data_IF_549561075043
#
_entry.id   IF_549561075043
#
_cell.length_a   1.000
_cell.length_b   1.000
_cell.length_c   1.000
_cell.angle_alpha   90.00
_cell.angle_beta   90.00
_cell.angle_gamma   90.00
#
_symmetry.space_group_name_H-M   'P 1'
#
loop_
_entity.id
_entity.type
_entity.pdbx_description
1 polymer ?
#
# COMPACT_ATOMS: atom_id res chain seq x y z
N UNK A 1 -62.56 -49.65 -28.53
CA UNK A 1 -63.41 -49.04 -27.31
C UNK A 1 -62.18 -48.23 -26.71
N UNK A 2 -62.25 -46.85 -26.78
CA UNK A 2 -61.29 -46.14 -26.12
C UNK A 2 -61.86 -45.57 -24.84
N UNK A 3 -60.87 -45.32 -23.51
CA UNK A 3 -61.37 -44.65 -22.66
C UNK A 3 -60.71 -43.06 -22.46
N UNK A 4 -61.75 -42.51 -21.70
CA UNK A 4 -61.59 -41.51 -21.21
C UNK A 4 -60.64 -40.56 -20.96
N UNK A 5 -60.30 -39.19 -21.36
CA UNK A 5 -59.70 -38.05 -21.06
C UNK A 5 -60.28 -37.22 -19.35
N UNK A 6 -58.79 -37.64 -18.86
CA UNK A 6 -59.26 -36.89 -17.36
C UNK A 6 -58.52 -35.20 -17.34
N UNK A 7 -59.09 -34.76 -16.89
CA UNK A 7 -59.42 -33.52 -16.92
C UNK A 7 -57.70 -32.65 -16.21
N UNK A 8 -56.41 -31.77 -15.87
CA UNK A 8 -55.83 -31.69 -15.28
C UNK A 8 -56.27 -30.48 -14.80
N UNK A 9 -56.51 -29.86 -13.50
CA UNK A 9 -56.79 -28.72 -13.09
C UNK A 9 -55.34 -27.97 -12.73
N UNK A 10 -55.40 -26.85 -13.51
CA UNK A 10 -54.17 -26.01 -13.48
C UNK A 10 -54.52 -25.33 -12.02
N UNK A 11 -53.27 -25.51 -11.17
CA UNK A 11 -53.63 -24.73 -10.20
C UNK A 11 -52.38 -23.64 -10.30
N UNK A 12 -53.13 -22.45 -10.59
CA UNK A 12 -51.94 -21.69 -10.60
C UNK A 12 -52.17 -20.55 -9.01
N UNK A 13 -50.35 -21.15 -8.77
CA UNK A 13 -49.94 -20.61 -7.39
C UNK A 13 -49.18 -19.20 -7.41
N UNK A 14 -49.85 -18.28 -7.34
CA UNK A 14 -49.47 -16.80 -7.27
C UNK A 14 -47.89 -16.75 -6.62
N UNK A 15 -46.72 -16.99 -7.05
CA UNK A 15 -45.34 -16.81 -6.12
C UNK A 15 -45.35 -14.94 -5.92
N UNK A 16 -45.55 -14.36 -4.78
CA UNK A 16 -45.18 -13.48 -4.13
C UNK A 16 -43.97 -13.15 -4.61
N UNK A 17 -43.71 -11.97 -5.28
CA UNK A 17 -42.03 -11.58 -5.35
C UNK A 17 -41.99 -10.72 -4.37
N UNK A 18 -41.45 -11.17 -2.79
CA UNK A 18 -40.88 -10.78 -2.41
C UNK A 18 -40.00 -9.69 -2.85
N UNK A 19 -39.89 -9.02 -3.05
CA UNK A 19 -39.10 -7.54 -2.85
C UNK A 19 -38.35 -6.80 -2.17
N UNK A 20 -37.28 -8.12 -1.17
CA UNK A 20 -36.49 -7.53 -0.10
C UNK A 20 -35.42 -6.32 -0.87
N UNK A 21 -36.14 -4.86 -0.40
CA UNK A 21 -35.63 -3.84 -0.28
C UNK A 21 -34.18 -4.43 0.07
N UNK A 22 -32.96 -3.90 -0.46
CA UNK A 22 -31.50 -3.73 -0.16
C UNK A 22 -31.93 -3.10 0.83
N UNK A 23 -31.50 -2.87 1.96
CA UNK A 23 -30.89 -2.19 2.83
C UNK A 23 -29.49 -1.32 2.36
N UNK A 24 -29.67 -0.01 2.56
CA UNK A 24 -28.31 0.90 2.21
C UNK A 24 -27.31 0.09 2.43
N UNK A 25 -26.50 -0.25 1.54
CA UNK A 25 -25.22 -0.51 1.50
C UNK A 25 -24.65 0.86 2.78
N UNK A 26 -24.46 0.12 3.88
CA UNK A 26 -23.48 1.23 4.84
C UNK A 26 -22.03 1.63 3.53
N UNK A 27 -21.81 3.23 3.53
CA UNK A 27 -20.66 3.73 3.03
C UNK A 27 -19.39 2.67 3.69
N UNK A 28 -18.73 2.27 3.00
CA UNK A 28 -17.28 1.71 3.74
C UNK A 28 -16.80 3.31 3.73
N UNK A 29 -15.89 3.67 5.40
CA UNK A 29 -15.59 4.72 5.15
C UNK A 29 -14.38 5.01 3.99
N UNK A 30 -14.15 5.89 3.51
CA UNK A 30 -12.67 6.13 2.50
C UNK A 30 -11.52 5.72 3.01
N UNK A 31 -11.05 5.05 2.83
CA UNK A 31 -9.88 4.64 3.77
C UNK A 31 -8.85 5.53 3.81
N UNK A 32 -8.48 5.99 2.89
CA UNK A 32 -7.26 7.54 1.92
C UNK A 32 -7.00 7.67 3.00
N UNK A 33 -8.00 8.67 3.74
CA UNK A 33 -7.12 9.29 4.98
C UNK A 33 -6.24 8.89 6.39
N UNK A 34 -6.88 7.66 6.35
CA UNK A 34 -6.16 6.89 7.42
C UNK A 34 -4.79 6.10 6.89
N UNK A 35 -4.80 5.95 6.08
CA UNK A 35 -3.44 5.57 4.62
C UNK A 35 -2.41 7.04 4.67
N UNK A 36 -2.96 7.69 4.74
CA UNK A 36 -2.24 9.01 4.41
C UNK A 36 -1.52 9.18 5.45
N UNK A 37 -2.26 8.81 6.52
CA UNK A 37 -1.87 9.64 7.60
C UNK A 37 -0.93 8.70 8.19
N UNK A 38 -1.03 7.27 7.90
CA UNK A 38 -0.32 6.25 8.54
C UNK A 38 1.35 6.47 7.75
N UNK A 39 1.34 6.73 6.31
CA UNK A 39 2.28 7.45 5.47
C UNK A 39 3.16 8.53 5.83
N UNK A 40 2.20 9.41 6.60
CA UNK A 40 3.00 10.66 7.25
C UNK A 40 3.77 10.49 8.40
N UNK A 41 3.08 9.13 9.07
CA UNK A 41 3.91 8.60 10.65
C UNK A 41 5.09 7.80 10.27
N UNK A 42 4.82 7.05 9.22
CA UNK A 42 6.34 6.22 8.56
C UNK A 42 7.27 7.54 8.01
N UNK A 43 6.78 8.12 7.67
CA UNK A 43 8.03 9.60 6.89
C UNK A 43 8.62 10.19 7.80
N UNK A 44 7.74 10.39 8.83
CA UNK A 44 8.71 11.33 9.89
C UNK A 44 9.36 10.19 10.57
N UNK A 45 9.25 9.15 10.83
CA UNK A 45 10.34 8.58 11.33
C UNK A 45 11.61 7.82 11.00
N UNK A 46 10.76 7.46 9.74
CA UNK A 46 12.01 7.00 8.45
C UNK A 46 13.16 8.48 7.94
N UNK A 47 12.59 9.07 7.90
CA UNK A 47 13.87 10.62 7.38
C UNK A 47 14.90 10.67 8.35
N UNK A 48 14.65 10.22 9.95
CA UNK A 48 15.51 10.21 10.78
C UNK A 48 16.53 9.30 10.96
N UNK A 49 16.34 8.25 10.02
CA UNK A 49 17.42 6.67 10.35
C UNK A 49 18.55 6.74 8.95
N UNK A 50 19.24 6.72 10.10
CA UNK A 50 20.93 6.76 9.11
C UNK A 50 20.86 5.53 7.51
N UNK A 51 21.30 6.60 6.44
CA UNK A 51 21.20 6.01 5.46
C UNK A 51 20.00 5.57 4.77
N UNK A 52 18.92 6.42 5.38
CA UNK A 52 17.74 6.92 4.45
C UNK A 52 18.29 8.12 3.39
N UNK A 53 17.87 7.84 2.08
CA UNK A 53 18.16 9.16 1.53
C UNK A 53 17.31 10.03 0.63
N UNK A 54 16.04 9.26 0.56
CA UNK A 54 14.85 9.41 0.00
C UNK A 54 13.78 9.12 0.22
N UNK A 55 12.43 9.74 0.16
CA UNK A 55 11.69 9.09 0.57
C UNK A 55 10.44 9.35 -0.82
N UNK A 56 9.33 8.61 -1.53
CA UNK A 56 8.69 8.92 -2.54
C UNK A 56 7.35 8.46 -1.91
N UNK A 57 6.03 8.55 -2.48
CA UNK A 57 5.20 8.23 -2.69
C UNK A 57 4.55 7.56 -3.99
N UNK A 58 4.33 6.77 -3.93
CA UNK A 58 3.87 5.90 -5.09
C UNK A 58 2.06 5.71 -5.05
N UNK A 59 2.05 4.72 -6.33
CA UNK A 59 0.59 4.17 -6.51
C UNK A 59 -0.72 4.96 -6.53
N UNK A 60 -1.61 4.00 -6.03
CA UNK A 60 -3.01 4.75 -5.59
C UNK A 60 -3.14 5.95 -4.93
N UNK A 61 -2.46 6.19 -3.77
CA UNK A 61 -2.55 7.24 -2.96
C UNK A 61 -1.86 8.87 -3.55
N UNK A 62 -0.88 8.53 -5.02
CA UNK A 62 -0.45 9.71 -5.60
C UNK A 62 -1.46 10.07 -6.70
N UNK A 63 -2.06 8.70 -7.00
CA UNK A 63 -3.53 9.47 -7.91
C UNK A 63 -4.79 9.85 -7.46
N UNK A 64 -5.82 10.41 -8.15
CA UNK A 64 -7.21 10.69 -7.74
C UNK A 64 -7.79 9.54 -7.56
N UNK A 65 -7.21 7.95 -7.84
CA UNK A 65 -8.18 6.88 -7.17
C UNK A 65 -9.13 7.08 -5.82
N UNK A 66 -10.44 7.15 -5.95
CA UNK A 66 -11.25 7.25 -4.90
C UNK A 66 -11.08 5.82 -3.60
N UNK A 67 -10.62 5.26 -3.95
CA UNK A 67 -10.16 3.60 -3.22
C UNK A 67 -8.86 3.64 -3.10
N UNK A 68 -7.87 3.75 -2.49
CA UNK A 68 -6.96 3.19 -2.84
C UNK A 68 -6.56 1.64 -2.48
N UNK A 69 -5.68 0.72 -2.87
CA UNK A 69 -5.39 -0.70 -2.57
C UNK A 69 -4.91 -0.99 -1.57
N UNK A 70 -3.51 0.13 -1.36
CA UNK A 70 -2.38 -0.32 -0.90
C UNK A 70 -1.92 1.33 -0.52
N UNK A 71 -0.75 0.89 0.54
CA UNK A 71 0.44 2.50 0.52
C UNK A 71 1.61 2.17 0.17
N UNK A 72 1.99 2.51 -0.87
CA UNK A 72 3.09 2.44 -2.05
C UNK A 72 4.20 3.52 -1.45
N UNK A 73 5.24 2.99 -0.27
CA UNK A 73 6.35 4.09 -0.65
C UNK A 73 7.74 3.75 -1.03
N UNK A 74 8.19 4.46 -2.08
CA UNK A 74 9.82 4.00 -1.98
C UNK A 74 10.69 4.67 -1.56
N UNK A 75 11.40 4.12 -0.88
CA UNK A 75 12.54 4.53 -0.39
C UNK A 75 13.96 4.52 -1.09
N UNK A 76 14.55 5.38 -0.74
CA UNK A 76 16.30 5.30 -1.81
C UNK A 76 17.08 5.25 -0.08
N UNK A 77 18.01 4.17 -0.38
CA UNK A 77 19.07 4.08 0.54
C UNK A 77 19.72 4.23 0.00
N UNK A 78 20.81 3.89 1.45
CA UNK A 78 22.31 3.94 1.23
C UNK A 78 22.67 2.32 0.99
N UNK A 79 23.79 2.33 0.70
CA UNK A 79 24.30 0.39 0.22
C UNK A 79 24.51 -0.30 1.67
N UNK A 80 25.48 0.51 2.43
CA UNK A 80 25.31 0.08 4.01
C UNK A 80 24.69 0.08 4.58
N UNK A 81 23.46 0.49 5.13
CA UNK A 81 22.20 0.99 5.55
C UNK A 81 21.82 -0.44 6.25
N UNK A 82 21.76 -0.35 7.50
CA UNK A 82 20.81 -1.38 8.42
C UNK A 82 19.33 -1.68 8.01
N UNK A 83 18.76 -2.76 7.36
CA UNK A 83 17.97 -2.49 6.68
C UNK A 83 16.87 -3.00 8.27
N UNK A 84 17.03 -2.92 9.70
CA UNK A 84 16.14 -3.11 10.28
C UNK A 84 15.33 -2.25 11.10
N UNK A 85 16.01 -1.27 11.16
CA UNK A 85 15.46 -0.01 11.83
C UNK A 85 13.82 0.27 10.65
N UNK A 86 14.32 0.11 9.57
CA UNK A 86 13.49 0.84 8.70
C UNK A 86 11.98 -0.38 8.98
N UNK A 87 12.75 -2.11 8.78
CA UNK A 87 11.42 -2.99 8.48
C UNK A 87 10.56 -3.11 9.51
N UNK A 88 10.90 -2.32 11.32
CA UNK A 88 10.37 -1.73 12.49
C UNK A 88 9.30 -0.65 11.89
N UNK A 89 9.79 0.05 11.11
CA UNK A 89 8.62 1.43 10.55
C UNK A 89 7.64 0.55 9.60
N UNK A 90 8.19 -0.47 9.04
CA UNK A 90 7.79 -0.69 7.17
C UNK A 90 6.49 -1.98 8.40
N UNK A 91 6.81 -2.83 9.36
CA UNK A 91 5.60 -3.47 10.11
C UNK A 91 4.88 -2.49 10.66
N UNK A 92 4.65 -1.31 11.04
CA UNK A 92 3.70 -0.43 11.97
C UNK A 92 2.81 -0.31 10.55
N UNK A 93 3.83 0.30 9.93
CA UNK A 93 2.84 1.17 8.82
C UNK A 93 2.12 -0.06 7.91
N UNK A 94 2.08 -1.22 7.57
CA UNK A 94 1.38 -2.36 7.19
C UNK A 94 0.62 -2.58 8.35
N UNK A 95 0.96 -2.94 9.44
CA UNK A 95 -0.07 -3.07 10.63
C UNK A 95 -1.43 -1.66 10.49
N UNK A 96 -1.13 -0.74 10.55
CA UNK A 96 -1.96 0.41 10.32
C UNK A 96 -2.67 -0.09 8.99
N UNK A 97 -2.15 0.05 7.96
CA UNK A 97 -3.31 -0.54 6.84
C UNK A 97 -4.14 -1.55 6.88
N UNK A 98 -3.80 -2.73 7.82
CA UNK A 98 -4.29 -3.62 7.95
C UNK A 98 -5.37 -3.43 8.40
N UNK A 99 -5.86 -2.02 9.65
CA UNK A 99 -6.68 -2.20 10.52
C UNK A 99 -8.33 -1.64 9.57
N UNK A 100 -7.96 -1.53 8.16
CA UNK A 100 -8.76 -1.32 7.50
C UNK A 100 -8.93 -1.72 6.04
N UNK A 101 -8.08 -3.15 6.41
CA UNK A 101 -8.29 -4.28 5.23
C UNK A 101 -7.52 -3.86 4.60
N UNK A 102 -6.36 -3.17 4.58
CA UNK A 102 -5.46 -2.70 3.59
C UNK A 102 -4.08 -3.39 3.67
N UNK A 103 -3.20 -3.21 2.64
CA UNK A 103 -1.51 -3.35 2.36
C UNK A 103 -1.03 -1.89 2.74
N UNK A 104 0.38 -1.97 2.69
CA UNK A 104 1.29 -1.44 2.70
C UNK A 104 2.83 -1.92 1.87
N UNK A 105 3.46 -1.20 0.79
CA UNK A 105 4.64 -1.80 0.67
C UNK A 105 5.71 -0.52 0.93
N UNK A 106 6.83 -1.23 0.61
CA UNK A 106 7.97 -0.12 0.71
C UNK A 106 8.99 -0.71 -0.17
N UNK A 107 8.88 -0.33 -1.00
CA UNK A 107 9.93 -0.53 -1.93
C UNK A 107 11.12 0.05 -2.03
N UNK A 108 12.47 -0.80 -2.21
CA UNK A 108 14.17 -0.18 -1.99
C UNK A 108 14.80 0.25 -3.19
N UNK A 109 15.35 1.54 -3.30
CA UNK A 109 15.71 1.83 -4.23
C UNK A 109 17.38 2.18 -4.19
N UNK A 110 19.05 1.48 -4.47
CA UNK A 110 19.91 2.15 -4.09
C UNK A 110 20.25 4.20 -4.58
N UNK A 111 20.86 4.54 -4.25
CA UNK A 111 21.47 6.32 -4.60
C UNK A 111 21.93 6.20 -6.37
N UNK A 112 22.22 5.28 -7.60
CA UNK A 112 22.42 4.83 -8.32
C UNK A 112 21.27 4.59 -9.36
N UNK A 113 19.77 4.70 -8.25
CA UNK A 113 18.50 4.52 -9.03
C UNK A 113 18.09 2.67 -9.18
N UNK A 114 18.98 2.10 -8.81
CA UNK A 114 18.78 0.62 -9.16
C UNK A 114 17.56 -0.06 -8.41
N UNK A 115 16.79 -0.22 -8.68
CA UNK A 115 16.09 -1.42 -7.76
C UNK A 115 16.03 -2.60 -6.77
N UNK A 116 15.93 -2.77 -5.74
CA UNK A 116 16.44 -3.55 -4.80
C UNK A 116 15.87 -4.38 -4.44
N UNK A 117 14.41 -4.94 -4.54
CA UNK A 117 13.44 -5.24 -3.80
C UNK A 117 12.68 -4.51 -2.97
N UNK A 118 11.88 -4.92 -2.00
CA UNK A 118 10.90 -4.82 -0.89
C UNK A 118 11.47 -5.13 0.32
N UNK A 119 10.94 -3.91 1.48
CA UNK A 119 11.54 -4.32 2.69
C UNK A 119 10.72 -5.77 3.28
N UNK A 120 11.12 -6.70 4.06
CA UNK A 120 10.15 -7.75 4.80
C UNK A 120 9.76 -7.48 6.03
N UNK A 121 8.33 -7.98 5.90
CA UNK A 121 7.80 -7.88 7.18
C UNK A 121 7.86 -8.87 8.51
N UNK A 122 8.74 -9.57 8.18
CA UNK A 122 8.90 -10.83 9.38
C UNK A 122 10.06 -10.12 10.63
N UNK A 123 9.28 -10.08 11.73
CA UNK A 123 9.97 -9.99 13.00
C UNK A 123 11.47 -10.88 12.62
N UNK A 124 11.38 -11.65 12.64
CA UNK A 124 13.06 -12.89 12.51
C UNK A 124 13.33 -12.92 11.39
N UNK A 125 14.83 -12.83 11.26
CA UNK A 125 15.00 -12.34 9.60
C UNK A 125 16.34 -13.47 9.80
N UNK A 126 16.30 -14.34 9.36
CA UNK A 126 17.42 -15.32 8.81
C UNK A 126 17.66 -15.63 7.27
N UNK A 127 18.73 -14.59 6.49
CA UNK A 127 18.73 -14.70 5.44
C UNK A 127 18.91 -16.20 5.24
N UNK A 128 18.28 -16.56 4.20
CA UNK A 128 18.27 -18.25 3.57
C UNK A 128 18.09 -19.36 4.49
N UNK A 129 18.41 -19.06 5.79
CA UNK A 129 18.62 -20.63 6.90
C UNK A 129 16.80 -20.94 7.58
N UNK A 130 16.56 -20.14 7.54
CA UNK A 130 15.14 -20.43 8.40
C UNK A 130 13.83 -19.51 8.36
N UNK A 131 13.96 -18.35 7.32
CA UNK A 131 13.28 -17.37 7.04
C UNK A 131 11.87 -17.66 6.06
N UNK A 132 10.71 -17.53 6.46
CA UNK A 132 9.90 -18.16 6.05
C UNK A 132 9.04 -17.43 4.94
N UNK A 133 9.62 -16.33 4.28
CA UNK A 133 9.69 -15.18 3.45
C UNK A 133 9.82 -16.15 2.12
N UNK A 134 9.12 -16.11 0.93
CA UNK A 134 9.08 -17.26 -0.65
C UNK A 134 10.22 -16.43 -1.11
N UNK A 135 10.55 -15.51 -1.18
CA UNK A 135 11.65 -14.42 -1.80
C UNK A 135 12.45 -13.52 -1.02
N UNK A 136 13.26 -14.37 -0.23
CA UNK A 136 14.75 -13.89 0.99
C UNK A 136 15.89 -13.67 0.10
N UNK A 137 16.21 -12.53 0.17
CA UNK A 137 17.28 -11.98 -0.24
C UNK A 137 18.51 -12.03 0.20
N UNK A 138 19.70 -12.24 0.00
CA UNK A 138 21.26 -12.30 0.76
C UNK A 138 21.00 -11.07 2.07
N UNK A 139 20.77 -10.19 1.88
CA UNK A 139 20.80 -9.04 3.21
C UNK A 139 19.61 -9.20 3.68
N UNK A 140 19.78 -9.04 5.26
CA UNK A 140 18.75 -9.26 6.33
C UNK A 140 17.80 -7.96 5.99
N UNK A 141 16.19 -8.54 6.31
CA UNK A 141 14.84 -7.53 5.83
C UNK A 141 14.66 -7.47 4.76
N UNK A 142 15.75 -8.07 3.52
CA UNK A 142 15.39 -7.77 2.37
C UNK A 142 15.02 -8.84 1.51
N UNK A 143 13.32 -8.27 0.87
CA UNK A 143 12.82 -9.11 0.20
C UNK A 143 12.68 -9.04 -1.45
N UNK A 144 14.07 -9.62 -2.16
CA UNK A 144 14.64 -9.76 -3.40
C UNK A 144 13.29 -10.53 -4.98
N UNK A 145 12.38 -10.26 -4.53
CA UNK A 145 11.10 -11.21 -5.40
C UNK A 145 11.51 -9.79 -6.74
N UNK A 146 12.52 -9.74 -7.37
CA UNK A 146 12.40 -9.11 -8.69
C UNK A 146 11.87 -8.98 -9.99
N UNK A 147 11.79 -10.78 -9.42
CA UNK A 147 10.85 -11.52 -10.92
C UNK A 147 9.42 -11.44 -10.78
N UNK A 148 8.99 -11.12 -9.32
CA UNK A 148 7.59 -10.96 -8.97
C UNK A 148 7.19 -9.28 -9.61
N UNK A 149 7.70 -8.65 -8.57
CA UNK A 149 7.82 -7.09 -8.65
C UNK A 149 8.64 -5.92 -8.94
N UNK A 150 8.87 -5.51 -9.76
CA UNK A 150 10.08 -4.83 -10.29
C UNK A 150 9.19 -3.23 -10.61
N UNK A 151 10.33 -2.23 -9.78
CA UNK A 151 10.02 -0.82 -10.60
C UNK A 151 10.91 -0.56 -11.69
N UNK A 152 10.00 0.56 -12.31
CA UNK A 152 10.92 0.86 -13.78
C UNK A 152 12.14 1.82 -13.20
N UNK A 153 13.51 2.27 -13.72
CA UNK A 153 14.35 3.15 -13.80
C UNK A 153 13.53 4.36 -13.54
N UNK A 154 12.63 4.97 -14.54
CA UNK A 154 11.52 6.02 -14.44
C UNK A 154 11.32 6.25 -13.32
N UNK A 155 10.38 5.48 -13.04
CA UNK A 155 9.42 5.12 -11.64
C UNK A 155 10.18 5.79 -10.67
N UNK A 156 11.86 4.94 -10.34
CA UNK A 156 12.32 5.26 -9.35
C UNK A 156 13.14 6.69 -9.59
N UNK A 157 13.34 6.61 -10.22
CA UNK A 157 14.18 8.28 -11.14
C UNK A 157 13.45 9.50 -10.52
N UNK A 158 11.99 9.31 -11.42
CA UNK A 158 11.24 10.40 -11.32
C UNK A 158 9.83 9.99 -10.71
N UNK A 159 9.83 9.65 -9.60
CA UNK A 159 8.28 9.56 -8.54
C UNK A 159 7.51 10.13 -8.51
N UNK A 160 5.77 9.91 -8.56
CA UNK A 160 4.91 10.78 -8.65
C UNK A 160 5.11 11.94 -7.47
N UNK A 161 5.33 11.92 -6.78
CA UNK A 161 5.39 12.47 -5.66
C UNK A 161 6.80 12.67 -4.18
N UNK A 162 8.00 13.13 -4.37
CA UNK A 162 8.59 13.04 -3.35
C UNK A 162 8.24 13.99 -2.20
N UNK A 163 8.60 12.90 -1.13
CA UNK A 163 8.20 13.75 0.55
C UNK A 163 9.46 13.97 1.16
N UNK A 164 10.44 13.40 0.99
CA UNK A 164 11.53 13.59 1.71
C UNK A 164 13.17 13.31 0.94
N UNK A 165 14.33 14.62 0.59
CA UNK A 165 14.23 15.79 1.62
C UNK A 165 14.06 16.66 1.36
N UNK A 166 12.92 17.33 0.02
CA UNK A 166 12.55 17.87 -0.07
C UNK A 166 10.73 17.36 -0.95
N UNK A 167 9.95 17.96 -0.46
CA UNK A 167 8.35 17.97 -1.22
C UNK A 167 8.48 18.23 -2.55
N UNK A 168 8.01 17.16 -3.83
CA UNK A 168 8.23 17.53 -4.92
C UNK A 168 7.00 16.60 -5.75
N UNK A 169 5.79 17.24 -6.53
CA UNK A 169 5.34 16.45 -6.96
C UNK A 169 5.23 16.74 -8.38
N UNK A 170 4.94 15.28 -9.20
CA UNK A 170 5.81 15.52 -10.96
C UNK A 170 4.25 14.56 -11.29
N UNK A 171 3.34 14.92 -11.10
CA UNK A 171 1.70 14.59 -11.32
C UNK A 171 0.84 15.58 -10.47
N UNK A 172 -0.23 15.88 -11.00
CA UNK A 172 -1.69 16.33 -10.28
C UNK A 172 -1.91 15.68 -8.98
N UNK A 173 -1.63 16.37 -8.00
CA UNK A 173 -1.71 15.58 -6.71
C UNK A 173 -3.21 15.87 -6.38
N UNK A 174 -3.54 15.08 -5.62
CA UNK A 174 -4.97 14.70 -4.81
C UNK A 174 -4.67 15.84 -3.88
N UNK A 175 -6.21 16.62 -3.48
CA UNK A 175 -6.17 17.78 -2.45
C UNK A 175 -5.83 17.42 -1.12
N UNK A 176 -6.66 16.08 -0.99
CA UNK A 176 -5.98 15.49 0.23
C UNK A 176 -4.91 15.12 0.36
N UNK A 177 -3.61 14.57 -0.16
CA UNK A 177 -2.80 14.33 -0.54
C UNK A 177 -1.60 15.69 -0.23
N UNK A 178 -1.96 16.59 -1.25
CA UNK A 178 -1.59 17.96 -0.71
C UNK A 178 -1.52 18.50 0.40
N UNK A 179 -3.34 18.34 1.19
CA UNK A 179 -3.10 19.12 2.85
C UNK A 179 -2.60 18.28 3.63
N UNK A 180 -2.32 16.74 3.91
CA UNK A 180 -2.31 15.66 5.26
C UNK A 180 -0.10 15.95 4.66
N UNK A 181 0.25 15.44 3.31
CA UNK A 181 1.61 15.34 3.47
C UNK A 181 2.27 16.57 2.95
N UNK A 182 1.69 17.85 2.64
CA UNK A 182 2.13 19.01 2.27
C UNK A 182 2.36 19.48 3.47
N UNK A 183 1.29 20.60 3.74
CA UNK A 183 1.58 21.26 4.89
C UNK A 183 1.87 20.04 6.86
N UNK A 184 1.81 19.50 6.38
CA UNK A 184 2.17 18.70 7.83
C UNK A 184 3.72 17.65 7.74
N UNK A 185 4.55 18.17 6.75
CA UNK A 185 5.49 17.55 6.29
C UNK A 185 6.68 19.10 6.67
N UNK A 186 6.11 20.10 5.49
CA UNK A 186 6.88 20.83 5.86
C UNK A 186 7.14 21.92 6.67
N UNK A 187 6.10 21.99 8.17
CA UNK A 187 6.13 22.71 9.27
C UNK A 187 6.45 22.25 10.05
N UNK A 188 7.51 21.21 10.15
CA UNK A 188 8.55 20.69 10.99
C UNK A 188 10.06 21.18 10.56
N UNK A 189 10.67 21.94 11.79
CA UNK A 189 11.92 21.86 11.53
C UNK A 189 13.11 20.72 11.27
N UNK A 190 13.80 20.94 10.21
CA UNK A 190 14.99 20.10 10.07
C UNK A 190 15.62 20.03 11.12
N UNK A 191 16.06 18.86 11.87
CA UNK A 191 17.10 18.63 12.86
C UNK A 191 17.96 18.14 12.00
N UNK A 192 19.08 19.32 12.13
CA UNK A 192 20.37 19.13 12.02
C UNK A 192 21.31 17.75 11.93
#
# INVERSE_FOLDING_TARGET
MRPSRARKTDCHMARRRNSRALAPRLSVPNPRPHLLDAVLAFVRAARSTPGVLRIALLGSLATDKPVPKDADVLVTIDAAMDLDPLARLGRRLQGTAQTVNLGADIFLANAAGRYLGRICHYRQCYPRVACRALSCGLRQHLNDDLQIVTLSPALISAPPIDLWPRIVARCAVPADTQVLLGAKLDQEPRRN
#
